data_IF_343360712139
#
_entry.id   IF_343360712139
#
_cell.length_a   1.000
_cell.length_b   1.000
_cell.length_c   1.000
_cell.angle_alpha   90.00
_cell.angle_beta   90.00
_cell.angle_gamma   90.00
#
_symmetry.space_group_name_H-M   'P 1'
#
loop_
_entity.id
_entity.type
_entity.pdbx_description
1 polymer ?
#
# COMPACT_ATOMS: atom_id res chain seq x y z
N UNK A 1 -7.21 -45.07 3.80
CA UNK A 1 -6.64 -43.88 4.03
C UNK A 1 -6.91 -43.17 3.25
N UNK A 2 -7.50 -41.93 3.69
CA UNK A 2 -8.19 -40.54 2.95
C UNK A 2 -7.37 -39.29 2.98
N UNK A 3 -6.34 -39.15 1.96
CA UNK A 3 -5.25 -38.00 1.79
C UNK A 3 -6.48 -36.56 1.90
N UNK A 4 -5.72 -35.81 2.29
CA UNK A 4 -6.38 -34.83 2.58
C UNK A 4 -6.28 -34.04 1.37
N UNK A 5 -7.23 -32.84 1.41
CA UNK A 5 -7.63 -31.73 0.15
C UNK A 5 -6.39 -30.95 0.38
N UNK A 6 -6.18 -30.42 -0.15
CA UNK A 6 -5.14 -29.43 -1.26
C UNK A 6 -5.43 -28.09 -0.26
N UNK A 7 -4.85 -27.80 0.69
CA UNK A 7 -5.08 -26.30 1.32
C UNK A 7 -4.99 -25.36 -0.34
N UNK A 8 -6.52 -24.41 0.29
CA UNK A 8 -6.69 -23.40 -0.22
C UNK A 8 -6.56 -21.99 0.11
N UNK A 9 -5.56 -21.26 -0.53
CA UNK A 9 -5.41 -20.18 0.06
C UNK A 9 -5.86 -19.10 -0.36
N UNK A 10 -6.78 -18.44 0.62
CA UNK A 10 -7.47 -16.59 0.09
C UNK A 10 -6.56 -15.66 0.70
N UNK A 11 -6.05 -14.60 -0.15
CA UNK A 11 -5.02 -13.36 -0.07
C UNK A 11 -5.45 -12.48 0.18
N UNK A 12 -5.15 -11.36 0.55
CA UNK A 12 -5.87 -10.00 0.98
C UNK A 12 -4.69 -9.42 0.45
N UNK A 13 -5.03 -8.35 0.44
CA UNK A 13 -4.23 -7.13 -0.54
C UNK A 13 -3.61 -6.47 0.56
N UNK A 14 -2.60 -6.20 0.69
CA UNK A 14 -2.08 -4.57 1.61
C UNK A 14 -3.06 -3.51 0.96
N UNK A 15 -3.26 -2.52 2.25
CA UNK A 15 -3.79 -1.13 2.14
C UNK A 15 -2.71 0.31 2.42
N UNK A 16 -3.09 1.12 2.72
CA UNK A 16 -2.14 2.30 3.10
C UNK A 16 -1.82 1.71 4.35
N UNK A 17 -2.29 1.15 5.22
CA UNK A 17 -2.62 0.91 6.72
C UNK A 17 -2.15 -0.52 7.39
N UNK A 18 -2.08 -1.01 6.30
CA UNK A 18 -1.85 -2.47 6.78
C UNK A 18 -1.63 -3.17 5.71
N UNK A 19 -0.27 -4.19 5.95
CA UNK A 19 0.38 -5.20 5.41
C UNK A 19 -0.86 -6.39 4.40
N UNK A 20 -0.81 -6.90 3.15
CA UNK A 20 -1.45 -8.32 3.16
C UNK A 20 -1.59 -9.33 4.00
N UNK A 21 -2.33 -10.09 3.91
CA UNK A 21 -2.49 -11.32 4.60
C UNK A 21 -3.19 -12.36 3.64
N UNK A 22 -3.00 -13.85 4.38
CA UNK A 22 -3.34 -14.99 3.72
C UNK A 22 -3.93 -15.66 5.09
N UNK A 23 -5.43 -16.74 4.43
CA UNK A 23 -5.98 -17.66 5.43
C UNK A 23 -5.83 -18.73 4.60
N UNK A 24 -5.83 -19.97 5.12
CA UNK A 24 -6.43 -21.30 4.56
C UNK A 24 -7.73 -21.42 4.80
N UNK A 25 -8.72 -20.78 3.03
CA UNK A 25 -9.89 -20.69 3.28
C UNK A 25 -10.65 -22.41 3.75
N UNK A 26 -9.95 -23.67 3.41
CA UNK A 26 -10.38 -25.18 3.74
C UNK A 26 -9.89 -25.29 5.26
N UNK A 27 -9.57 -24.64 6.08
CA UNK A 27 -8.49 -24.85 7.34
C UNK A 27 -9.39 -25.64 8.13
N UNK A 28 -9.09 -27.05 8.40
CA UNK A 28 -9.54 -28.38 9.11
C UNK A 28 -8.53 -28.65 10.36
N UNK A 29 -9.13 -28.02 11.54
CA UNK A 29 -8.27 -28.07 13.21
C UNK A 29 -7.73 -29.93 13.47
N UNK A 30 -8.48 -30.99 12.78
CA UNK A 30 -8.00 -31.97 12.47
C UNK A 30 -6.62 -31.83 11.67
N UNK A 31 -6.13 -31.54 11.35
CA UNK A 31 -5.11 -31.47 10.44
C UNK A 31 -3.71 -30.59 10.67
N UNK A 32 -2.02 -30.97 10.45
CA UNK A 32 -1.06 -30.27 10.41
C UNK A 32 -1.12 -29.87 9.16
N UNK A 33 -0.42 -28.27 9.05
CA UNK A 33 -0.17 -27.45 8.01
C UNK A 33 1.40 -27.30 8.18
N UNK A 34 2.15 -27.44 6.64
CA UNK A 34 3.45 -27.37 6.66
C UNK A 34 3.71 -26.68 5.63
N UNK A 35 4.59 -25.02 6.13
CA UNK A 35 4.61 -24.65 5.26
C UNK A 35 6.62 -24.27 4.65
N UNK A 36 6.76 -24.31 3.42
CA UNK A 36 8.26 -24.16 2.74
C UNK A 36 7.97 -22.94 2.16
N UNK A 37 8.72 -22.09 2.12
CA UNK A 37 10.00 -22.26 3.77
C UNK A 37 9.39 -21.97 4.91
N UNK A 38 9.86 -22.38 6.03
CA UNK A 38 8.91 -22.93 7.50
C UNK A 38 9.38 -21.34 8.16
N UNK A 39 8.61 -21.23 9.35
CA UNK A 39 8.20 -19.81 9.71
C UNK A 39 7.10 -19.62 9.62
N UNK A 40 6.01 -19.74 9.08
CA UNK A 40 4.69 -19.31 9.22
C UNK A 40 3.54 -20.66 10.46
N UNK A 41 2.26 -19.89 10.34
CA UNK A 41 1.64 -20.74 11.81
C UNK A 41 0.35 -20.56 11.02
N UNK A 42 -0.72 -21.21 11.61
CA UNK A 42 -1.61 -21.16 11.15
C UNK A 42 -2.73 -21.19 12.17
N UNK A 43 -3.57 -20.11 12.68
CA UNK A 43 -4.30 -20.43 13.72
C UNK A 43 -5.55 -21.01 13.31
N UNK A 44 -6.71 -21.13 14.67
CA UNK A 44 -7.95 -21.86 14.55
C UNK A 44 -8.81 -21.36 14.01
N UNK A 45 -8.74 -20.19 13.69
CA UNK A 45 -9.40 -19.99 12.32
C UNK A 45 -9.00 -19.58 10.70
N UNK A 46 -7.44 -20.75 10.73
CA UNK A 46 -6.95 -20.64 9.16
C UNK A 46 -5.99 -18.98 8.95
N UNK A 47 -5.78 -18.38 10.07
CA UNK A 47 -5.35 -16.91 9.13
C UNK A 47 -3.70 -17.48 9.82
N UNK A 48 -3.24 -17.42 8.61
CA UNK A 48 -1.35 -17.51 8.41
C UNK A 48 -0.60 -16.23 8.98
N UNK A 49 0.32 -16.52 9.68
CA UNK A 49 0.70 -15.69 11.39
C UNK A 49 2.34 -15.94 11.10
N UNK A 50 3.20 -14.81 10.98
CA UNK A 50 4.67 -15.48 10.88
C UNK A 50 5.32 -15.51 9.41
N UNK A 51 4.74 -15.13 8.53
CA UNK A 51 5.45 -14.97 7.01
C UNK A 51 6.22 -13.82 7.03
N UNK A 52 7.31 -14.21 6.03
CA UNK A 52 7.93 -12.97 5.90
C UNK A 52 7.48 -12.29 4.34
N UNK A 53 7.16 -10.85 4.41
CA UNK A 53 6.45 -9.95 3.58
C UNK A 53 7.30 -10.62 2.28
N UNK A 54 6.51 -10.36 1.22
CA UNK A 54 7.25 -10.83 -0.02
C UNK A 54 8.02 -12.04 -0.67
N UNK A 55 7.84 -12.78 0.85
CA UNK A 55 8.80 -13.95 0.30
C UNK A 55 7.18 -15.22 -0.33
N UNK A 56 7.74 -15.96 -1.59
CA UNK A 56 6.55 -17.06 -1.53
C UNK A 56 6.79 -18.26 -0.85
N UNK A 57 5.47 -18.56 -0.30
CA UNK A 57 4.90 -19.86 0.54
C UNK A 57 4.45 -20.67 -0.44
N UNK A 58 4.55 -21.98 -0.01
CA UNK A 58 3.32 -23.13 -0.15
C UNK A 58 3.22 -23.44 0.80
N UNK A 59 2.18 -24.54 1.31
CA UNK A 59 1.34 -25.35 2.19
C UNK A 59 1.13 -26.71 1.48
N UNK A 60 1.57 -27.71 2.55
CA UNK A 60 0.36 -29.36 2.21
C UNK A 60 0.17 -29.27 3.87
N UNK A 61 -0.97 -30.05 3.83
CA UNK A 61 -1.71 -30.46 4.80
C UNK A 61 -1.63 -32.15 4.81
N UNK A 62 -1.56 -32.58 6.54
CA UNK A 62 -1.01 -34.07 7.09
C UNK A 62 -1.92 -34.16 7.85
N UNK A 63 -2.39 -35.52 8.08
CA UNK A 63 -3.59 -36.17 8.82
C UNK A 63 -2.53 -37.53 9.63
N UNK A 64 -1.11 -37.39 9.60
CA UNK A 64 -0.12 -37.93 9.92
C UNK A 64 0.24 -39.32 9.61
N UNK A 65 -1.00 -39.45 8.47
CA UNK A 65 -0.56 -40.74 7.84
C UNK A 65 -0.54 -40.70 6.68
N UNK A 66 -0.98 -39.49 5.59
CA UNK A 66 -1.13 -39.18 4.61
C UNK A 66 -0.84 -37.43 4.33
N UNK A 67 -0.35 -37.09 3.41
CA UNK A 67 -0.28 -35.50 2.86
C UNK A 67 -0.88 -35.14 1.63
N UNK A 68 -1.67 -34.09 1.77
CA UNK A 68 -1.98 -33.53 0.56
C UNK A 68 -0.80 -33.38 -0.79
N UNK A 69 -1.67 -33.19 -1.82
CA UNK A 69 -0.38 -32.26 -2.78
C UNK A 69 -0.25 -30.76 -2.27
N UNK A 70 0.76 -29.90 -2.85
CA UNK A 70 1.06 -28.88 -2.29
C UNK A 70 -0.04 -28.04 -2.54
N UNK A 71 -0.30 -26.21 -1.99
CA UNK A 71 -0.90 -25.91 -2.60
C UNK A 71 -0.47 -25.09 -3.32
N UNK A 72 -1.06 -23.71 -4.00
CA UNK A 72 -0.08 -23.03 -5.06
C UNK A 72 0.37 -21.87 -4.25
N UNK A 73 1.65 -21.43 -5.13
CA UNK A 73 2.63 -20.23 -4.15
C UNK A 73 1.50 -19.04 -4.53
N UNK A 74 2.32 -18.39 -2.73
CA UNK A 74 1.22 -16.92 -2.39
C UNK A 74 2.07 -16.17 -1.37
N UNK A 75 1.59 -15.35 -1.36
CA UNK A 75 3.04 -14.13 -0.52
C UNK A 75 1.82 -13.06 0.08
N UNK A 76 2.15 -12.59 1.41
CA UNK A 76 1.87 -11.53 1.63
C UNK A 76 2.95 -10.13 1.31
N UNK A 77 2.14 -8.70 0.43
CA UNK A 77 3.00 -7.89 0.26
C UNK A 77 2.94 -7.05 1.47
N UNK A 78 3.75 -6.22 1.63
CA UNK A 78 3.92 -5.25 2.44
C UNK A 78 3.05 -4.03 2.36
N UNK A 79 2.53 -3.29 3.40
CA UNK A 79 1.73 -1.88 3.25
C UNK A 79 1.95 -1.07 2.44
N UNK A 80 1.29 -0.23 0.99
CA UNK A 80 1.22 0.22 0.33
C UNK A 80 2.01 1.63 0.60
N UNK A 81 2.97 2.48 -0.13
CA UNK A 81 3.90 3.06 0.51
C UNK A 81 2.94 4.51 0.26
N UNK A 82 2.67 5.64 1.11
CA UNK A 82 2.31 6.34 1.49
C UNK A 82 2.72 7.62 1.00
N UNK A 83 2.37 8.40 -0.11
CA UNK A 83 3.19 10.06 -0.46
C UNK A 83 3.85 10.63 0.71
N UNK A 84 4.63 11.40 0.87
CA UNK A 84 5.64 12.35 1.66
C UNK A 84 4.69 13.48 1.45
N UNK A 85 4.02 14.23 2.66
CA UNK A 85 3.02 15.61 2.60
C UNK A 85 4.10 16.45 1.96
N UNK A 86 3.18 17.26 0.76
CA UNK A 86 3.87 18.20 -0.62
C UNK A 86 4.58 19.07 0.78
N UNK A 87 5.34 19.64 0.71
CA UNK A 87 6.30 21.41 1.22
C UNK A 87 5.99 21.79 -0.05
N UNK A 88 4.98 22.91 0.36
CA UNK A 88 5.26 24.09 -0.61
C UNK A 88 5.90 25.37 0.03
N UNK A 89 6.48 26.08 -1.27
CA UNK A 89 7.70 27.35 -1.19
C UNK A 89 6.76 28.29 -2.03
N UNK A 90 6.38 29.23 -0.93
CA UNK A 90 6.02 30.69 -2.14
C UNK A 90 7.07 31.88 -1.73
N UNK A 91 7.08 32.38 -3.03
CA UNK A 91 7.68 33.48 -3.02
C UNK A 91 6.92 34.84 -3.25
N UNK A 92 6.59 36.09 -2.51
CA UNK A 92 5.92 37.17 -2.76
C UNK A 92 5.65 37.81 -3.77
N UNK A 93 4.93 38.54 -4.52
CA UNK A 93 4.87 39.09 -5.73
C UNK A 93 5.60 40.56 -5.60
N UNK A 94 6.03 41.37 -6.57
CA UNK A 94 6.89 42.77 -6.32
C UNK A 94 6.38 43.23 -7.15
N UNK A 95 6.71 45.00 -7.05
CA UNK A 95 6.27 45.64 -7.72
C UNK A 95 6.67 45.35 -9.39
N UNK A 96 7.54 44.63 -9.70
CA UNK A 96 8.07 44.27 -10.78
C UNK A 96 8.03 42.97 -11.61
N UNK A 97 7.61 42.16 -10.75
CA UNK A 97 7.72 40.75 -10.42
C UNK A 97 6.03 40.17 -10.19
N UNK A 98 5.67 38.84 -10.66
CA UNK A 98 4.91 37.81 -10.17
C UNK A 98 5.01 36.84 -8.81
N UNK A 99 4.45 36.96 -7.78
CA UNK A 99 4.86 35.81 -6.79
C UNK A 99 4.33 34.22 -7.64
N UNK A 100 5.50 33.62 -6.88
CA UNK A 100 4.91 31.94 -7.20
C UNK A 100 5.13 30.80 -6.27
N UNK A 101 4.26 30.11 -6.37
CA UNK A 101 4.51 28.83 -4.90
C UNK A 101 5.00 27.65 -6.37
N UNK A 102 6.02 26.63 -5.31
CA UNK A 102 6.41 25.70 -5.63
C UNK A 102 6.69 24.49 -4.43
N UNK A 103 6.54 23.36 -4.92
CA UNK A 103 6.58 22.05 -4.74
C UNK A 103 7.94 21.71 -4.41
N UNK A 104 8.20 22.24 -3.29
CA UNK A 104 9.98 21.97 -3.13
C UNK A 104 10.32 20.38 -3.24
N UNK A 105 9.59 19.20 -2.35
CA UNK A 105 9.74 17.81 -2.60
C UNK A 105 8.83 17.22 -3.62
N UNK A 106 9.05 18.09 -4.81
CA UNK A 106 8.24 17.16 -6.05
C UNK A 106 8.83 15.84 -6.45
N UNK A 107 7.60 15.48 -7.12
CA UNK A 107 7.95 13.71 -7.10
C UNK A 107 7.69 13.17 -8.47
N UNK A 108 8.49 13.09 -9.64
CA UNK A 108 7.67 12.59 -10.93
C UNK A 108 7.15 11.56 -11.09
N UNK A 109 6.05 11.64 -11.63
CA UNK A 109 4.72 10.66 -11.65
C UNK A 109 3.94 10.68 -10.33
N UNK A 110 4.19 11.12 -9.64
CA UNK A 110 2.88 11.55 -8.62
C UNK A 110 2.00 12.52 -9.12
N UNK A 111 0.78 12.61 -9.04
CA UNK A 111 -0.52 13.51 -9.06
C UNK A 111 -0.72 14.24 -8.31
N UNK A 112 -0.32 15.54 -7.82
CA UNK A 112 -1.07 16.29 -7.22
C UNK A 112 -2.18 16.91 -6.89
N UNK A 113 -2.93 16.71 -6.09
CA UNK A 113 -4.78 16.69 -5.92
C UNK A 113 -4.24 18.24 -4.98
N UNK A 114 -5.32 19.37 -5.13
CA UNK A 114 -5.04 20.55 -4.92
C UNK A 114 -6.74 20.77 -4.59
N UNK A 115 -6.63 21.65 -3.25
CA UNK A 115 -7.93 21.83 -2.44
C UNK A 115 -8.41 23.75 -2.35
N UNK A 116 -9.30 23.86 -3.10
CA UNK A 116 -10.44 23.91 -4.06
C UNK A 116 -8.64 23.41 -5.46
N UNK A 117 -10.11 23.02 -6.24
CA UNK A 117 -9.37 22.55 -7.23
C UNK A 117 -9.06 23.64 -8.18
N UNK A 118 -8.25 23.64 -9.66
CA UNK A 118 -7.72 24.68 -9.95
C UNK A 118 -5.79 24.53 -10.56
N UNK A 119 -5.75 24.74 -9.62
CA UNK A 119 -4.28 24.73 -9.96
C UNK A 119 -3.90 23.51 -10.37
N UNK A 120 -2.49 23.87 -10.81
CA UNK A 120 -1.62 22.72 -11.82
C UNK A 120 -0.25 22.80 -11.61
N UNK A 121 0.30 21.61 -11.01
CA UNK A 121 2.03 21.26 -11.35
C UNK A 121 2.68 20.85 -12.33
N UNK A 122 3.72 21.51 -12.87
CA UNK A 122 4.51 21.07 -13.70
C UNK A 122 5.86 20.61 -12.96
N UNK A 123 6.67 19.84 -14.42
CA UNK A 123 7.64 18.45 -14.02
C UNK A 123 9.18 19.46 -13.11
N UNK A 124 8.92 20.49 -13.13
CA UNK A 124 9.61 21.25 -11.70
C UNK A 124 9.29 21.54 -10.59
N UNK A 125 8.27 21.07 -10.40
CA UNK A 125 7.24 21.57 -9.00
C UNK A 125 6.64 22.77 -9.30
N UNK A 126 6.58 23.76 -10.44
CA UNK A 126 6.09 25.50 -9.90
C UNK A 126 4.49 24.86 -9.86
N UNK A 127 3.35 25.72 -8.84
CA UNK A 127 2.38 25.83 -9.23
C UNK A 127 2.06 26.89 -10.18
N UNK A 128 0.80 26.61 -11.16
CA UNK A 128 0.24 27.46 -11.65
C UNK A 128 -1.32 27.49 -11.48
N UNK A 129 -1.86 28.49 -12.19
CA UNK A 129 -3.34 28.56 -11.97
C UNK A 129 -4.37 29.15 -10.91
N UNK A 130 -3.26 29.45 -9.80
CA UNK A 130 -3.89 30.17 -8.52
C UNK A 130 -4.98 30.98 -8.84
N UNK A 131 -5.50 31.33 -8.45
CA UNK A 131 -6.31 32.55 -7.60
C UNK A 131 -5.77 32.92 -6.88
N UNK A 132 -5.69 34.57 -7.14
CA UNK A 132 -5.49 35.63 -5.79
C UNK A 132 -6.03 35.47 -4.58
N UNK A 133 -5.78 35.54 -3.69
CA UNK A 133 -7.05 35.45 -2.68
C UNK A 133 -7.44 34.31 -2.17
N UNK A 134 -7.21 32.93 -2.83
CA UNK A 134 -7.79 31.87 -2.34
C UNK A 134 -6.54 30.98 -1.61
N UNK A 135 -7.13 30.28 -0.68
CA UNK A 135 -6.21 29.41 -0.30
C UNK A 135 -6.37 28.18 -0.31
N UNK A 136 -5.53 27.62 -0.26
CA UNK A 136 -5.26 26.24 -1.18
C UNK A 136 -4.60 25.32 -0.55
N UNK A 137 -4.71 23.76 -0.17
CA UNK A 137 -3.63 22.81 -0.18
C UNK A 137 -3.52 21.57 -1.04
N UNK A 138 -2.37 21.34 -1.08
CA UNK A 138 -2.03 20.22 -1.73
C UNK A 138 -1.68 18.58 -1.30
N UNK A 139 -2.38 17.75 -1.52
CA UNK A 139 -1.78 15.96 -1.60
C UNK A 139 -1.10 15.68 -2.30
N UNK A 140 -0.45 14.87 -2.22
CA UNK A 140 0.61 14.06 -2.93
C UNK A 140 -0.13 12.44 -3.61
N UNK A 141 -0.33 11.65 -4.30
CA UNK A 141 -1.10 10.55 -4.74
C UNK A 141 -0.18 10.02 -5.52
N UNK A 142 -0.13 8.51 -5.26
CA UNK A 142 0.99 7.74 -6.53
C UNK A 142 -0.18 6.67 -6.96
N UNK A 143 -1.26 7.36 -6.69
CA UNK A 143 -2.50 6.13 -7.72
C UNK A 143 -3.21 4.66 -6.41
N UNK A 144 -2.04 4.64 -5.25
CA UNK A 144 -2.87 4.00 -4.75
C UNK A 144 -3.38 4.58 -3.14
N UNK A 145 -2.17 5.40 -3.04
CA UNK A 145 -2.18 6.00 -1.24
C UNK A 145 -2.03 7.24 -1.77
N UNK A 146 -2.49 8.13 -1.05
CA UNK A 146 -2.93 9.79 -0.86
C UNK A 146 -2.04 10.41 0.71
N UNK A 147 -1.18 10.97 0.51
CA UNK A 147 -0.61 12.08 1.76
C UNK A 147 -1.72 12.76 2.61
N UNK A 148 -1.04 13.30 3.66
CA UNK A 148 -2.08 14.37 4.01
C UNK A 148 -2.21 15.32 3.50
N UNK A 149 -2.68 16.61 3.71
CA UNK A 149 -2.72 17.90 2.97
C UNK A 149 -1.19 18.12 3.29
N UNK A 150 -0.82 19.38 2.45
CA UNK A 150 0.18 20.79 3.12
C UNK A 150 -0.50 21.27 3.51
N UNK A 151 0.54 22.46 4.27
CA UNK A 151 -0.01 23.38 4.75
C UNK A 151 -0.74 24.59 3.97
N UNK A 152 -1.77 25.29 4.44
CA UNK A 152 -2.04 26.11 3.75
C UNK A 152 -1.34 27.16 2.83
N UNK A 153 -1.59 27.83 1.63
CA UNK A 153 -1.01 28.56 1.06
C UNK A 153 -2.00 29.38 0.08
N UNK A 154 -1.60 30.38 -0.62
CA UNK A 154 -2.27 31.82 -1.12
C UNK A 154 -1.26 31.84 -2.30
#
# INVERSE_FOLDING_TARGET
LVTPVVPTIATTAPTCLADGFSEISNYDGALTYVFTPAGPTVDALGLISGMTLNTLYEVTASNATCTSTVSAQFSNLPMLVTPVVPVVSETAPTCLAAGFASITNYVAGTTYDFTPVGPTVDGTGLISGMTFGTSYEVAANNGSCSSVNSAAFT
#
